data_IF_168062631188
#
_entry.id   IF_168062631188
#
_cell.length_a   1.000
_cell.length_b   1.000
_cell.length_c   1.000
_cell.angle_alpha   90.00
_cell.angle_beta   90.00
_cell.angle_gamma   90.00
#
_symmetry.space_group_name_H-M   'P 1'
#
loop_
_entity.id
_entity.type
_entity.pdbx_description
1 polymer ?
#
# COMPACT_ATOMS: atom_id res chain seq x y z
N UNK A 1 8.05 -11.71 19.10
CA UNK A 1 6.40 -10.64 18.15
C UNK A 1 6.66 -9.68 19.82
N UNK A 2 6.76 -9.68 20.79
CA UNK A 2 6.39 -8.78 21.73
C UNK A 2 8.34 -9.15 22.95
N UNK A 3 9.09 -10.30 22.27
CA UNK A 3 10.26 -10.01 23.28
C UNK A 3 11.17 -8.81 23.39
N UNK A 4 12.16 -8.83 24.29
CA UNK A 4 13.10 -7.54 24.93
C UNK A 4 13.83 -7.27 23.38
N UNK A 5 13.86 -7.88 22.63
CA UNK A 5 14.60 -7.17 21.16
C UNK A 5 13.76 -6.38 20.68
N UNK A 6 12.44 -6.53 20.14
CA UNK A 6 11.35 -5.96 19.67
C UNK A 6 11.18 -4.67 20.60
N UNK A 7 11.10 -4.60 22.10
CA UNK A 7 10.84 -3.41 23.10
C UNK A 7 12.19 -2.85 22.71
N UNK A 8 12.94 -3.52 22.53
CA UNK A 8 14.22 -2.30 22.86
C UNK A 8 14.65 -1.10 21.35
N UNK A 9 14.24 -1.88 20.15
CA UNK A 9 13.81 -1.25 18.63
C UNK A 9 12.81 -0.40 18.63
N UNK A 10 11.32 -0.44 19.67
CA UNK A 10 10.49 0.38 19.63
C UNK A 10 11.16 1.45 20.56
N UNK A 11 12.22 1.30 21.51
CA UNK A 11 12.40 2.32 22.35
C UNK A 11 13.59 3.14 21.74
N UNK A 12 14.55 2.46 20.95
CA UNK A 12 15.19 2.69 20.07
C UNK A 12 14.14 4.06 18.17
N UNK A 13 13.35 3.55 18.48
CA UNK A 13 12.54 4.26 17.40
C UNK A 13 11.84 5.39 17.86
N UNK A 14 11.49 5.41 19.27
CA UNK A 14 10.70 6.67 20.17
C UNK A 14 12.28 7.29 20.18
N UNK A 15 12.75 7.00 21.12
CA UNK A 15 14.14 7.90 21.36
C UNK A 15 14.94 8.36 20.98
N UNK A 16 15.67 7.84 19.34
CA UNK A 16 16.63 8.07 19.20
C UNK A 16 16.32 8.70 17.59
N UNK A 17 16.11 7.19 16.90
CA UNK A 17 15.47 7.51 15.45
C UNK A 17 14.41 8.70 15.00
N UNK A 18 13.31 8.36 15.15
CA UNK A 18 12.26 9.38 15.40
C UNK A 18 12.82 10.74 15.80
N UNK A 19 13.16 11.35 16.69
CA UNK A 19 13.64 12.44 17.03
C UNK A 19 14.52 12.96 16.15
N UNK A 20 15.38 12.18 15.15
CA UNK A 20 16.31 12.68 14.24
C UNK A 20 15.32 12.88 13.26
N UNK A 21 15.07 11.96 12.76
CA UNK A 21 14.05 12.36 11.57
C UNK A 21 13.42 13.48 11.77
N UNK A 22 12.90 13.83 12.37
CA UNK A 22 11.86 15.33 12.58
C UNK A 22 12.92 16.21 12.73
N UNK A 23 13.88 16.46 13.42
CA UNK A 23 15.00 17.16 13.10
C UNK A 23 15.43 17.71 12.09
N UNK A 24 16.01 16.57 11.19
CA UNK A 24 16.29 16.21 9.68
C UNK A 24 15.12 17.10 8.77
N UNK A 25 13.66 16.60 9.32
CA UNK A 25 12.99 17.00 8.63
C UNK A 25 12.63 18.91 8.48
N UNK A 26 13.14 19.46 10.09
CA UNK A 26 12.30 20.74 9.74
C UNK A 26 13.62 21.71 9.45
N UNK A 27 15.08 21.25 9.40
CA UNK A 27 16.29 21.61 9.22
C UNK A 27 16.19 21.96 7.43
N UNK A 28 15.48 20.50 7.09
CA UNK A 28 14.87 20.70 5.66
C UNK A 28 13.96 21.46 5.00
N UNK A 29 13.29 21.22 3.55
CA UNK A 29 12.19 21.60 3.38
C UNK A 29 10.88 20.44 2.87
N UNK A 30 11.08 19.81 3.97
CA UNK A 30 10.40 18.42 3.98
C UNK A 30 10.70 17.89 2.72
N UNK A 31 9.74 16.12 2.63
CA UNK A 31 10.15 15.93 1.54
C UNK A 31 8.59 15.82 0.69
N UNK A 32 8.94 15.89 -0.84
CA UNK A 32 7.68 15.86 -1.76
C UNK A 32 7.58 14.00 -2.09
N UNK A 33 6.44 13.63 -0.91
CA UNK A 33 6.63 12.49 -2.01
C UNK A 33 5.90 11.84 -2.94
N UNK A 34 5.29 12.51 -3.74
CA UNK A 34 4.31 12.20 -4.87
C UNK A 34 5.41 12.21 -5.87
N UNK A 35 6.41 12.87 -5.98
CA UNK A 35 7.83 12.78 -6.77
C UNK A 35 8.73 11.66 -7.22
N UNK A 36 8.82 11.67 -5.64
CA UNK A 36 9.34 10.06 -5.12
C UNK A 36 9.14 8.91 -5.74
N UNK A 37 7.42 8.87 -5.49
CA UNK A 37 6.71 8.02 -6.11
C UNK A 37 6.84 7.82 -7.17
N UNK A 38 6.70 8.82 -8.33
CA UNK A 38 6.85 8.92 -9.64
C UNK A 38 8.09 8.20 -10.20
N UNK A 39 9.16 8.48 -9.62
CA UNK A 39 10.46 8.13 -9.73
C UNK A 39 10.54 6.52 -9.36
N UNK A 40 10.09 6.16 -8.13
CA UNK A 40 9.94 4.91 -7.69
C UNK A 40 9.20 3.72 -9.01
N UNK A 41 8.15 3.95 -9.50
CA UNK A 41 7.33 3.46 -10.75
C UNK A 41 8.30 2.90 -11.58
N UNK A 42 9.12 4.42 -11.78
CA UNK A 42 10.15 3.97 -13.07
C UNK A 42 11.53 2.97 -12.95
N UNK A 43 11.68 3.10 -11.49
CA UNK A 43 12.63 2.24 -11.05
C UNK A 43 12.21 0.65 -10.63
N UNK A 44 11.16 0.20 -10.86
CA UNK A 44 10.53 -1.44 -10.74
C UNK A 44 9.71 -1.40 -9.68
N UNK A 45 9.11 -0.60 -9.30
CA UNK A 45 8.61 -0.11 -7.48
C UNK A 45 6.98 0.07 -8.00
N UNK A 46 5.72 -0.81 -7.21
CA UNK A 46 5.31 -0.55 -7.22
C UNK A 46 4.64 -0.12 -6.02
N UNK A 47 5.39 0.06 -4.52
CA UNK A 47 5.00 0.52 -3.56
C UNK A 47 4.18 -0.05 -2.38
N UNK A 48 4.01 -1.11 -2.44
CA UNK A 48 3.26 -2.55 -1.21
C UNK A 48 4.04 -3.39 -1.34
N UNK A 49 4.55 -3.97 -2.29
CA UNK A 49 5.86 -5.54 -1.70
C UNK A 49 7.00 -5.12 -2.14
N UNK A 50 7.32 -4.02 -3.27
CA UNK A 50 8.47 -3.56 -3.97
C UNK A 50 8.49 -1.98 -3.60
N UNK A 51 9.48 -1.68 -2.35
CA UNK A 51 10.03 -0.56 -1.81
C UNK A 51 11.52 -0.16 -2.15
N UNK A 52 11.91 -0.60 -2.96
CA UNK A 52 13.77 -0.81 -3.11
C UNK A 52 14.01 0.59 -3.20
N UNK A 53 13.27 0.95 -4.59
CA UNK A 53 14.00 1.72 -4.94
C UNK A 53 13.33 3.56 -4.13
N UNK A 54 11.94 3.73 -3.91
CA UNK A 54 11.56 4.35 -3.14
C UNK A 54 12.51 4.56 -2.22
N UNK A 55 12.76 3.68 -0.81
CA UNK A 55 13.72 3.59 0.45
C UNK A 55 14.90 3.83 0.59
N UNK A 56 15.66 3.68 -1.33
CA UNK A 56 16.50 4.01 -1.28
C UNK A 56 16.77 5.42 -1.63
N UNK A 57 15.70 6.35 -2.36
CA UNK A 57 15.85 7.61 -2.53
C UNK A 57 15.32 8.32 -1.66
N UNK A 58 14.84 7.95 -0.58
CA UNK A 58 14.09 8.45 0.23
C UNK A 58 16.16 8.47 1.05
N UNK A 59 16.27 7.79 1.66
CA UNK A 59 17.53 7.71 2.29
C UNK A 59 18.55 8.46 1.58
N UNK A 60 18.61 8.67 0.64
CA UNK A 60 19.38 9.45 -0.52
C UNK A 60 19.08 11.08 0.19
N UNK A 61 17.60 11.10 -0.32
CA UNK A 61 17.34 12.60 -0.04
C UNK A 61 17.14 13.08 1.65
N UNK A 62 17.07 12.37 2.57
CA UNK A 62 17.46 12.72 4.36
C UNK A 62 18.75 12.53 4.66
N UNK A 63 19.57 11.96 3.78
CA UNK A 63 20.96 11.27 4.56
C UNK A 63 21.68 12.79 4.70
N UNK A 64 21.87 14.20 4.08
CA UNK A 64 22.49 15.27 4.36
C UNK A 64 22.08 15.69 5.72
N UNK A 65 20.65 15.94 5.76
CA UNK A 65 19.84 16.44 6.67
C UNK A 65 20.37 15.89 7.89
N UNK A 66 20.25 14.46 7.93
CA UNK A 66 20.56 14.15 9.25
C UNK A 66 21.74 13.65 9.60
N UNK A 67 22.98 13.98 8.52
CA UNK A 67 24.19 14.40 9.00
C UNK A 67 24.91 15.70 9.70
N UNK A 68 23.56 16.58 9.18
CA UNK A 68 23.96 18.11 9.91
C UNK A 68 23.26 18.15 11.09
N UNK A 69 22.12 17.10 11.69
CA UNK A 69 21.39 17.55 12.69
C UNK A 69 21.83 16.32 13.59
N UNK A 70 22.75 15.55 13.36
CA UNK A 70 22.98 14.45 14.20
C UNK A 70 24.78 14.19 14.64
N UNK A 71 24.72 14.74 15.68
CA UNK A 71 26.45 15.26 15.80
C UNK A 71 27.05 14.16 16.45
N UNK A 72 26.25 13.11 16.85
CA UNK A 72 27.23 11.53 16.94
C UNK A 72 26.96 10.89 15.63
N UNK A 73 28.24 10.23 15.23
CA UNK A 73 28.46 9.25 14.10
C UNK A 73 28.50 8.11 13.93
N UNK A 74 28.71 7.87 15.53
CA UNK A 74 27.93 6.18 15.40
C UNK A 74 26.31 6.27 15.65
N UNK A 75 26.12 7.29 16.34
CA UNK A 75 24.20 6.71 15.70
C UNK A 75 23.86 7.24 14.84
N UNK A 76 24.46 8.45 13.79
CA UNK A 76 23.78 8.78 12.53
C UNK A 76 23.94 7.47 11.37
N UNK A 77 25.38 6.45 11.78
CA UNK A 77 25.58 5.05 10.74
C UNK A 77 24.71 3.89 11.10
N UNK A 78 24.39 3.85 12.21
CA UNK A 78 23.14 3.30 12.92
C UNK A 78 22.06 3.30 12.41
N UNK A 79 21.14 4.17 12.04
CA UNK A 79 20.33 5.46 11.67
C UNK A 79 20.28 4.80 10.06
N UNK A 80 21.34 5.00 9.21
CA UNK A 80 21.76 5.06 7.77
C UNK A 80 21.45 3.72 7.44
N UNK A 81 22.33 2.95 8.21
CA UNK A 81 22.45 0.88 8.07
C UNK A 81 20.74 0.82 8.31
N UNK A 82 19.97 1.27 9.56
CA UNK A 82 18.83 0.91 9.45
C UNK A 82 17.45 0.97 8.20
N UNK A 83 17.88 2.01 8.14
CA UNK A 83 16.46 2.81 6.71
C UNK A 83 17.91 2.04 5.37
N UNK A 84 18.72 1.95 5.24
CA UNK A 84 19.20 0.92 4.11
C UNK A 84 18.91 -0.71 3.86
N UNK A 85 19.09 -1.09 5.31
CA UNK A 85 18.88 -2.55 5.41
C UNK A 85 17.21 -2.59 5.21
N UNK A 86 16.31 -2.32 5.22
CA UNK A 86 14.88 -2.19 4.75
C UNK A 86 14.55 -1.90 3.64
N UNK A 87 14.35 -2.51 2.82
CA UNK A 87 13.60 -2.55 1.25
C UNK A 87 11.89 -2.02 1.54
N UNK A 88 11.66 -1.94 3.12
CA UNK A 88 10.03 -2.16 3.01
C UNK A 88 10.03 -0.75 4.49
N UNK A 89 11.03 -0.04 3.95
CA UNK A 89 10.86 1.07 5.07
C UNK A 89 9.77 2.01 4.33
N UNK A 90 9.53 2.14 2.93
CA UNK A 90 9.21 3.18 2.12
C UNK A 90 7.54 2.99 2.03
N UNK A 91 7.18 1.69 2.62
CA UNK A 91 5.72 1.23 2.47
C UNK A 91 4.94 1.85 3.41
N UNK A 92 5.14 2.42 4.87
CA UNK A 92 4.98 3.10 5.90
C UNK A 92 4.47 4.28 5.34
N UNK A 93 5.47 4.63 4.52
CA UNK A 93 5.10 6.44 4.03
C UNK A 93 4.31 6.49 2.44
N UNK A 94 4.12 5.34 2.04
CA UNK A 94 3.25 5.22 1.00
C UNK A 94 1.93 5.21 1.36
N UNK A 95 1.78 4.67 2.24
CA UNK A 95 0.44 4.12 3.45
C UNK A 95 -0.17 5.78 3.84
N UNK A 96 0.59 6.08 4.48
CA UNK A 96 0.60 7.71 4.66
C UNK A 96 0.26 9.17 3.78
N UNK A 97 0.99 9.07 2.86
CA UNK A 97 0.73 9.37 1.11
C UNK A 97 -1.00 8.85 0.88
N UNK A 98 -0.86 7.94 0.89
CA UNK A 98 -2.21 7.37 0.20
C UNK A 98 -3.64 7.87 1.20
N UNK A 99 -3.32 7.84 2.74
CA UNK A 99 -4.39 8.60 3.10
C UNK A 99 -4.57 9.79 3.15
N UNK A 100 -3.53 10.84 3.30
CA UNK A 100 -3.48 11.85 3.10
C UNK A 100 -4.11 12.64 1.60
N UNK A 101 -3.83 11.70 0.63
CA UNK A 101 -4.54 12.17 -0.49
C UNK A 101 -6.15 11.47 -0.51
N UNK A 102 -6.44 10.70 -0.06
CA UNK A 102 -7.98 10.28 -0.02
C UNK A 102 -8.69 10.64 0.89
N UNK A 103 -8.24 11.53 1.79
CA UNK A 103 -8.92 12.26 3.17
C UNK A 103 -9.45 13.45 2.70
N UNK A 104 -9.10 14.18 1.69
CA UNK A 104 -9.65 15.26 0.92
C UNK A 104 -10.74 15.41 -0.14
N UNK A 105 -10.53 13.44 -0.69
CA UNK A 105 -12.05 13.55 -1.68
C UNK A 105 -12.98 12.48 -0.90
N UNK A 106 -13.04 12.61 0.50
CA UNK A 106 -13.56 12.19 0.99
C UNK A 106 -14.95 13.21 0.97
N UNK A 107 -16.42 12.27 1.55
CA UNK A 107 -17.36 13.64 1.74
C UNK A 107 -17.96 14.15 0.68
N UNK A 108 -17.91 13.51 -0.77
CA UNK A 108 -18.49 14.07 -2.09
C UNK A 108 -19.72 13.49 -2.38
N UNK A 109 -20.37 14.38 -2.04
CA UNK A 109 -22.29 13.99 -2.32
C UNK A 109 -21.91 13.48 -3.86
N UNK A 110 -22.97 12.49 -3.59
CA UNK A 110 -22.99 11.55 -4.99
C UNK A 110 -21.73 10.78 -5.48
N UNK A 111 -20.75 10.65 -4.94
CA UNK A 111 -19.92 9.87 -5.06
C UNK A 111 -19.48 8.74 -5.11
N UNK A 112 -19.26 7.78 -6.00
CA UNK A 112 -19.38 6.10 -5.45
C UNK A 112 -17.79 5.93 -5.82
N UNK A 113 -16.73 6.84 -5.59
CA UNK A 113 -15.28 6.60 -5.15
C UNK A 113 -14.84 6.01 -3.88
N UNK A 114 -13.99 4.84 -4.03
CA UNK A 114 -13.70 4.26 -2.83
C UNK A 114 -12.39 5.22 -2.18
N UNK A 115 -12.55 5.57 -1.05
CA UNK A 115 -11.75 6.70 -0.24
C UNK A 115 -10.70 5.62 0.63
N UNK A 116 -11.20 4.67 1.28
CA UNK A 116 -10.29 3.61 2.20
C UNK A 116 -10.43 2.19 1.85
N UNK A 117 -9.54 1.63 2.08
CA UNK A 117 -9.51 -0.18 1.93
C UNK A 117 -8.91 -0.41 2.84
N UNK A 118 -8.96 -1.20 4.05
CA UNK A 118 -8.45 -1.46 5.23
C UNK A 118 -9.29 -2.86 5.63
N UNK A 119 -8.13 -3.71 6.13
CA UNK A 119 -9.00 -5.18 6.90
C UNK A 119 -8.32 -5.25 8.01
N UNK A 120 -8.58 -6.36 9.45
CA UNK A 120 -8.01 -6.78 10.37
C UNK A 120 -7.68 -8.05 11.18
N UNK A 121 -7.76 -8.93 9.77
CA UNK A 121 -7.30 -10.49 9.75
C UNK A 121 -9.08 -11.18 10.14
N UNK A 122 -10.19 -10.70 10.45
CA UNK A 122 -11.32 -10.90 10.25
C UNK A 122 -12.45 -10.37 9.13
N UNK A 123 -12.19 -9.29 9.07
CA UNK A 123 -13.34 -8.25 7.94
C UNK A 123 -12.53 -7.36 7.44
N UNK A 124 -12.62 -7.02 6.01
CA UNK A 124 -12.66 -6.43 5.24
C UNK A 124 -13.36 -5.10 4.89
N UNK A 125 -12.90 -4.03 5.10
CA UNK A 125 -14.16 -2.81 4.97
C UNK A 125 -13.64 -1.88 3.81
N UNK A 126 -14.65 -1.38 3.21
CA UNK A 126 -14.30 -0.20 2.23
C UNK A 126 -15.13 1.45 3.19
N UNK A 127 -14.78 2.22 2.88
CA UNK A 127 -15.09 3.92 2.54
C UNK A 127 -15.57 4.26 1.05
N UNK A 128 -16.52 4.72 1.22
CA UNK A 128 -16.88 5.30 0.15
C UNK A 128 -17.41 7.38 0.07
N UNK A 129 -16.79 7.74 -0.67
CA UNK A 129 -17.30 9.13 -0.45
C UNK A 129 -18.28 9.81 -0.25
N UNK A 130 -19.38 9.25 -1.11
CA UNK A 130 -20.91 9.87 -0.95
C UNK A 130 -21.31 9.32 -0.05
N UNK A 131 -20.93 8.15 1.22
CA UNK A 131 -21.16 7.82 2.05
C UNK A 131 -21.27 7.95 2.95
N UNK A 132 -20.06 9.02 3.73
CA UNK A 132 -19.54 9.65 4.72
C UNK A 132 -18.81 8.49 5.76
N UNK A 133 -19.04 8.18 6.82
CA UNK A 133 -18.03 7.43 7.85
C UNK A 133 -18.65 6.34 7.88
N UNK A 134 -19.73 5.96 6.97
CA UNK A 134 -19.85 4.12 6.95
C UNK A 134 -19.04 3.33 6.55
N UNK A 135 -18.71 2.46 7.11
CA UNK A 135 -18.15 1.13 7.10
C UNK A 135 -18.88 -0.23 6.27
N UNK A 136 -18.48 -0.21 4.88
CA UNK A 136 -19.21 -1.64 4.66
C UNK A 136 -18.32 -2.30 4.36
N UNK A 137 -18.69 -3.80 5.30
CA UNK A 137 -17.46 -5.00 5.44
C UNK A 137 -17.94 -6.21 4.92
N UNK A 138 -17.01 -7.29 5.01
CA UNK A 138 -17.17 -8.60 4.31
C UNK A 138 -16.02 -9.14 4.99
N UNK A 139 -16.15 -10.79 5.05
CA UNK A 139 -15.41 -11.84 5.69
C UNK A 139 -14.05 -11.45 4.86
N UNK A 140 -12.64 -11.14 5.53
CA UNK A 140 -11.35 -11.36 4.82
C UNK A 140 -11.30 -12.74 3.73
N UNK A 141 -10.13 -12.56 2.92
CA UNK A 141 -10.10 -13.42 1.83
C UNK A 141 -8.76 -14.21 2.14
N UNK A 142 -8.66 -15.09 1.78
CA UNK A 142 -6.79 -15.40 2.43
C UNK A 142 -5.96 -14.89 1.19
N UNK A 143 -4.97 -14.77 1.60
CA UNK A 143 -3.90 -14.75 0.61
C UNK A 143 -3.36 -15.92 -0.32
N UNK A 144 -3.64 -16.19 -1.64
CA UNK A 144 -2.17 -17.11 -2.10
C UNK A 144 -1.43 -16.38 -2.78
N UNK A 145 -0.10 -17.55 -3.15
CA UNK A 145 1.18 -17.05 -3.49
C UNK A 145 2.22 -17.38 -2.90
N UNK A 146 3.65 -17.05 -2.66
CA UNK A 146 4.11 -18.41 -2.17
C UNK A 146 4.98 -17.81 -1.05
N UNK A 147 5.49 -18.85 -0.80
CA UNK A 147 5.80 -19.16 0.69
C UNK A 147 7.23 -19.37 1.22
N UNK A 148 7.50 -18.94 2.08
CA UNK A 148 9.53 -18.72 1.90
C UNK A 148 9.64 -20.47 2.96
N UNK A 149 10.64 -20.73 2.45
CA UNK A 149 11.02 -22.03 3.15
C UNK A 149 10.67 -22.55 4.12
N UNK A 150 10.16 -23.69 4.72
CA UNK A 150 9.90 -24.31 5.88
C UNK A 150 8.19 -23.81 6.28
N UNK A 151 7.69 -22.70 5.15
CA UNK A 151 6.06 -22.66 5.92
C UNK A 151 5.14 -23.14 4.85
N UNK A 152 3.35 -23.10 4.91
CA UNK A 152 2.83 -23.43 4.10
C UNK A 152 1.75 -22.48 4.13
N UNK A 153 0.65 -22.87 3.03
CA UNK A 153 -0.74 -22.08 3.62
C UNK A 153 -0.90 -22.18 5.37
N UNK A 154 -1.04 -23.41 5.31
CA UNK A 154 -1.80 -23.91 7.23
C UNK A 154 -1.26 -22.99 8.00
N UNK A 155 0.17 -22.24 8.07
CA UNK A 155 0.38 -21.44 8.55
C UNK A 155 0.31 -19.70 8.19
N UNK A 156 -0.67 -19.47 6.97
CA UNK A 156 -0.73 -18.06 7.03
C UNK A 156 -2.05 -17.84 7.96
N UNK A 157 -1.90 -16.34 8.12
CA UNK A 157 -3.19 -15.63 8.90
C UNK A 157 -4.06 -15.20 7.54
N UNK A 158 -5.20 -15.17 7.56
CA UNK A 158 -6.15 -14.05 7.06
C UNK A 158 -6.00 -13.11 6.89
N UNK A 159 -6.16 -12.29 5.56
CA UNK A 159 -5.44 -10.71 5.38
C UNK A 159 -5.33 -10.10 6.40
N UNK A 160 -4.63 -8.89 6.51
CA UNK A 160 -4.63 -7.94 7.56
C UNK A 160 -3.80 -6.61 7.31
N UNK A 161 -4.31 -5.77 7.91
CA UNK A 161 -3.45 -4.23 7.63
C UNK A 161 -4.78 -3.16 7.07
N UNK A 162 -3.83 -1.82 6.94
CA UNK A 162 -4.41 -0.76 6.09
C UNK A 162 -3.64 -0.89 4.89
N UNK A 163 -2.74 -1.35 4.53
CA UNK A 163 -2.01 -0.91 3.34
C UNK A 163 -2.45 -1.33 2.07
N UNK A 164 -3.67 -1.79 1.59
CA UNK A 164 -4.99 -1.60 0.72
C UNK A 164 -5.21 -0.38 0.62
N UNK A 165 -4.50 0.99 1.47
CA UNK A 165 -4.47 2.49 0.77
C UNK A 165 -3.81 2.68 -0.39
N UNK A 166 -2.71 1.65 -0.09
CA UNK A 166 -1.71 2.01 -1.39
C UNK A 166 -2.38 2.01 -2.80
N UNK A 167 -3.84 0.22 -2.73
CA UNK A 167 -4.36 0.09 -4.43
C UNK A 167 -5.23 1.47 -4.40
N UNK A 168 -5.72 1.59 -3.26
CA UNK A 168 -6.81 2.78 -3.14
C UNK A 168 -6.32 3.97 -4.16
N UNK A 169 -5.05 4.49 -3.86
CA UNK A 169 -4.12 5.41 -4.80
C UNK A 169 -4.11 5.07 -5.81
N UNK A 170 -3.89 3.33 -6.36
CA UNK A 170 -3.99 3.14 -7.72
C UNK A 170 -2.55 2.49 -8.06
N UNK A 171 -1.43 2.18 -6.52
CA UNK A 171 -0.18 1.89 -6.65
C UNK A 171 -0.75 0.24 -5.95
N UNK A 172 0.48 -0.28 -5.65
CA UNK A 172 0.81 -1.59 -4.76
C UNK A 172 0.09 -2.51 -6.24
N UNK A 173 -1.04 -3.67 -6.17
CA UNK A 173 -1.58 -4.29 -7.27
C UNK A 173 -1.76 -3.53 -8.53
N UNK A 174 -2.50 -2.68 -8.43
CA UNK A 174 -2.80 -1.53 -9.60
C UNK A 174 -1.43 -1.25 -10.52
N UNK A 175 -0.27 -0.81 -9.81
CA UNK A 175 0.83 -0.29 -10.48
C UNK A 175 1.82 -1.80 -10.73
N UNK A 176 1.19 -2.85 -10.96
CA UNK A 176 1.76 -3.92 -10.60
C UNK A 176 2.80 -4.09 -12.21
N UNK A 177 2.31 -3.35 -12.91
CA UNK A 177 3.20 -3.18 -14.28
C UNK A 177 4.31 -2.58 -14.17
N UNK A 178 4.38 -1.76 -13.45
CA UNK A 178 6.19 -1.00 -13.16
C UNK A 178 7.07 -1.60 -12.24
N UNK A 179 6.32 -2.95 -11.64
CA UNK A 179 7.09 -4.05 -10.56
C UNK A 179 7.01 -5.91 -11.58
N UNK A 180 7.19 -5.91 -12.29
CA UNK A 180 7.72 -6.99 -13.53
C UNK A 180 7.84 -8.06 -12.15
N UNK A 181 9.27 -7.61 -11.14
CA UNK A 181 9.55 -8.22 -10.57
C UNK A 181 8.71 -9.18 -9.07
N UNK A 182 7.62 -8.16 -9.19
CA UNK A 182 6.48 -8.84 -8.09
C UNK A 182 5.77 -10.01 -8.24
N UNK A 183 5.56 -9.99 -9.30
CA UNK A 183 4.67 -10.82 -10.43
C UNK A 183 5.31 -12.52 -9.66
N UNK A 184 6.22 -12.45 -9.97
CA UNK A 184 6.57 -13.79 -9.43
C UNK A 184 6.88 -13.78 -8.13
N UNK A 185 7.27 -12.84 -7.18
CA UNK A 185 7.81 -13.09 -5.95
C UNK A 185 5.96 -13.21 -5.01
N UNK A 186 5.00 -12.62 -5.50
CA UNK A 186 3.65 -12.69 -4.86
C UNK A 186 2.60 -13.66 -5.11
N UNK A 187 3.25 -14.88 -6.35
CA UNK A 187 2.76 -15.89 -7.28
C UNK A 187 1.14 -15.56 -8.37
N UNK A 188 1.63 -14.53 -8.34
CA UNK A 188 0.18 -13.64 -9.22
C UNK A 188 0.80 -14.40 -10.63
N UNK A 189 2.07 -14.69 -11.09
CA UNK A 189 2.40 -15.13 -12.44
C UNK A 189 3.74 -15.15 -12.93
N UNK A 190 3.72 -15.55 -14.41
CA UNK A 190 5.35 -14.45 -14.98
C UNK A 190 5.06 -12.94 -14.98
N UNK A 191 6.50 -12.77 -15.16
CA UNK A 191 6.15 -11.03 -14.79
C UNK A 191 5.72 -10.63 -16.10
N UNK A 192 5.42 -11.16 -17.25
CA UNK A 192 4.88 -10.32 -18.22
C UNK A 192 2.71 -10.51 -18.25
N UNK A 193 2.27 -10.97 -17.06
CA UNK A 193 1.05 -10.82 -16.82
C UNK A 193 1.03 -9.61 -15.72
N UNK A 194 2.16 -8.89 -15.48
CA UNK A 194 1.78 -8.20 -14.82
C UNK A 194 1.05 -6.62 -15.15
N UNK A 195 1.53 -6.72 -16.65
CA UNK A 195 0.56 -5.99 -17.07
C UNK A 195 -1.06 -5.50 -17.10
N UNK A 196 -1.31 -6.85 -17.65
CA UNK A 196 -3.18 -7.66 -17.15
C UNK A 196 -3.41 -7.36 -15.84
N UNK A 197 -3.14 -6.96 -15.17
CA UNK A 197 -3.44 -6.87 -13.66
C UNK A 197 -3.61 -5.29 -13.67
N UNK A 198 -2.68 -4.75 -14.07
CA UNK A 198 -2.80 -2.83 -13.93
C UNK A 198 -4.25 -2.30 -15.22
N UNK A 199 -4.20 -3.26 -16.56
CA UNK A 199 -5.11 -3.05 -17.39
C UNK A 199 -6.77 -3.61 -16.45
N UNK A 200 -6.61 -4.62 -15.82
CA UNK A 200 -8.27 -5.17 -15.16
C UNK A 200 -8.53 -4.16 -14.41
N UNK A 201 -7.31 -3.63 -13.13
CA UNK A 201 -7.82 -2.59 -12.64
C UNK A 201 -8.00 -1.43 -13.36
N UNK A 202 -7.81 -0.97 -14.61
CA UNK A 202 -8.08 0.21 -15.49
C UNK A 202 -9.76 -0.04 -15.33
N UNK A 203 -10.39 -1.11 -15.51
CA UNK A 203 -12.09 -1.36 -15.95
C UNK A 203 -12.78 -0.86 -14.85
N UNK A 204 -12.33 -0.45 -13.26
CA UNK A 204 -12.66 -0.78 -12.15
C UNK A 204 -12.42 0.88 -11.54
N UNK A 205 -11.55 1.68 -12.41
CA UNK A 205 -11.03 2.78 -12.01
C UNK A 205 -11.91 3.96 -12.98
N UNK A 206 -12.10 5.23 -12.13
CA UNK A 206 -12.66 6.54 -12.85
C UNK A 206 -11.80 6.93 -14.08
N UNK A 207 -10.68 6.80 -13.92
CA UNK A 207 -9.53 7.72 -15.12
C UNK A 207 -7.77 6.60 -14.71
N UNK A 208 -6.93 7.50 -14.94
CA UNK A 208 -5.90 7.07 -15.11
C UNK A 208 -4.97 8.89 -14.36
N UNK A 209 -4.22 8.80 -13.49
CA UNK A 209 -3.20 9.39 -12.82
C UNK A 209 -2.11 9.68 -13.22
N UNK A 210 -2.15 11.40 -14.62
CA UNK A 210 -0.83 11.87 -15.04
C UNK A 210 0.29 11.93 -14.40
N UNK A 211 0.77 11.90 -13.32
CA UNK A 211 1.51 12.42 -12.30
C UNK A 211 2.44 10.75 -11.92
N UNK A 212 1.91 10.16 -12.16
CA UNK A 212 2.07 8.60 -12.07
C UNK A 212 2.32 7.58 -13.15
N UNK A 213 2.97 7.32 -14.18
CA UNK A 213 3.60 6.65 -15.16
C UNK A 213 3.98 5.78 -15.01
N UNK A 214 3.56 4.38 -16.10
CA UNK A 214 4.03 3.14 -15.93
C UNK A 214 4.73 3.12 -17.46
N UNK A 215 6.16 3.50 -17.31
CA UNK A 215 7.29 3.30 -18.07
C UNK A 215 7.01 1.70 -19.76
N UNK A 216 6.55 0.62 -19.12
CA UNK A 216 6.03 -0.22 -19.47
C UNK A 216 5.29 -0.05 -20.43
N UNK A 217 4.17 0.80 -20.07
CA UNK A 217 2.63 0.87 -21.20
C UNK A 217 2.69 1.88 -21.87
N UNK A 218 3.59 2.12 -21.98
CA UNK A 218 3.56 3.58 -22.74
C UNK A 218 3.70 4.77 -21.86
N UNK A 219 4.00 5.04 -20.70
CA UNK A 219 3.80 6.05 -19.66
C UNK A 219 2.08 5.91 -19.61
N UNK A 220 1.63 5.21 -19.66
CA UNK A 220 -0.06 5.14 -18.76
C UNK A 220 -0.02 5.63 -17.63
N UNK A 221 -1.11 6.32 -17.45
CA UNK A 221 -0.88 6.75 -15.61
C UNK A 221 -1.62 5.36 -14.78
N UNK A 222 -1.46 5.42 -13.45
CA UNK A 222 -1.84 4.37 -12.72
C UNK A 222 -3.56 4.70 -12.67
N UNK A 223 -4.02 3.68 -12.90
CA UNK A 223 -5.21 3.24 -12.36
C UNK A 223 -5.62 3.96 -11.38
N UNK A 224 -7.19 5.17 -11.22
CA UNK A 224 -6.59 5.61 -10.37
C UNK A 224 -8.58 5.96 -9.95
N UNK A 225 -8.93 6.17 -8.70
CA UNK A 225 -10.66 6.25 -8.26
C UNK A 225 -11.56 4.68 -8.30
N UNK A 226 -11.09 4.27 -7.94
CA UNK A 226 -11.81 2.87 -7.76
C UNK A 226 -13.70 3.42 -7.30
N UNK A 227 -14.20 2.89 -8.61
CA UNK A 227 -16.12 3.31 -8.46
C UNK A 227 -16.35 1.58 -8.36
N UNK A 228 -17.53 1.87 -7.05
CA UNK A 228 -18.09 0.64 -7.17
C UNK A 228 -19.31 0.38 -7.67
N UNK A 229 -19.72 0.86 -8.70
CA UNK A 229 -20.22 0.78 -9.63
C UNK A 229 -20.02 -0.30 -10.45
N UNK A 230 -18.39 -0.13 -11.39
CA UNK A 230 -17.60 -0.44 -11.85
C UNK A 230 -17.39 -1.79 -11.56
N UNK A 231 -17.07 -1.69 -10.35
CA UNK A 231 -16.71 -3.09 -9.53
C UNK A 231 -18.23 -4.24 -9.64
N UNK A 232 -19.04 -3.52 -8.97
CA UNK A 232 -20.12 -4.38 -9.08
C UNK A 232 -20.86 -5.04 -10.44
N UNK A 233 -20.53 -3.91 -11.17
CA UNK A 233 -21.49 -4.47 -12.54
C UNK A 233 -20.32 -5.16 -13.62
N UNK A 234 -18.93 -5.21 -13.16
CA UNK A 234 -17.72 -6.17 -13.91
C UNK A 234 -17.87 -7.37 -13.61
N UNK A 235 -18.12 -7.43 -12.21
CA UNK A 235 -17.45 -8.29 -11.16
C UNK A 235 -16.14 -8.41 -10.71
N UNK A 236 -15.28 -7.76 -11.46
CA UNK A 236 -13.83 -7.28 -10.95
C UNK A 236 -13.73 -7.10 -9.33
N UNK A 237 -13.29 -7.81 -8.82
CA UNK A 237 -12.52 -7.67 -7.24
C UNK A 237 -10.84 -6.74 -7.58
N UNK A 238 -11.07 -5.57 -6.94
CA UNK A 238 -9.49 -5.08 -6.64
C UNK A 238 -8.57 -5.88 -6.39
N UNK A 239 -7.46 -6.24 -7.02
CA UNK A 239 -6.28 -6.89 -6.95
C UNK A 239 -5.11 -6.05 -6.07
N UNK A 240 -4.68 -6.79 -4.69
CA UNK A 240 -4.23 -6.49 -3.53
C UNK A 240 -3.10 -7.32 -3.71
N UNK A 241 -1.46 -6.48 -3.32
CA UNK A 241 -0.15 -7.37 -3.56
C UNK A 241 -0.51 -7.40 -2.19
N UNK A 242 0.13 -8.39 -0.95
CA UNK A 242 0.19 -8.58 0.44
C UNK A 242 1.45 -9.18 0.89
N UNK A 243 2.07 -8.97 1.75
CA UNK A 243 2.51 -9.75 2.79
C UNK A 243 1.89 -11.26 3.30
N UNK A 244 1.99 -12.30 3.18
CA UNK A 244 2.00 -13.54 4.06
C UNK A 244 1.97 -13.60 5.65
N UNK A 245 1.54 -13.01 6.53
CA UNK A 245 2.22 -13.09 8.01
C UNK A 245 1.57 -14.42 8.84
N UNK A 246 2.25 -15.01 9.10
CA UNK A 246 1.52 -15.97 10.12
C UNK A 246 0.70 -15.95 11.02
N UNK A 247 -0.38 -16.95 10.85
CA UNK A 247 -1.41 -17.00 12.12
C UNK A 247 -0.91 -17.47 13.34
N UNK A 248 0.77 -17.48 13.69
CA UNK A 248 1.24 -17.07 15.08
C UNK A 248 1.53 -16.27 15.73
N UNK A 249 0.92 -15.43 16.67
CA UNK A 249 1.79 -14.14 17.02
C UNK A 249 3.53 -14.23 16.97
N UNK A 250 4.10 -13.07 16.49
CA UNK A 250 5.62 -12.59 16.54
C UNK A 250 6.11 -13.44 15.63
N UNK A 251 5.78 -14.44 14.73
CA UNK A 251 6.74 -15.84 13.67
C UNK A 251 7.01 -14.22 12.55
N UNK A 252 5.64 -13.39 12.34
CA UNK A 252 5.93 -12.39 10.78
C UNK A 252 5.63 -12.78 9.61
N UNK A 253 5.84 -12.54 8.79
CA UNK A 253 6.00 -12.81 7.17
C UNK A 253 6.35 -14.13 6.59
N UNK A 254 5.70 -14.92 6.41
CA UNK A 254 6.03 -16.13 6.03
C UNK A 254 5.82 -16.53 4.68
N UNK A 255 5.24 -15.28 3.72
CA UNK A 255 5.29 -15.52 2.11
C UNK A 255 4.76 -13.93 1.73
N UNK A 256 4.47 -14.07 -0.01
CA UNK A 256 4.23 -13.02 -0.24
C UNK A 256 3.01 -13.33 -1.03
N UNK A 257 2.08 -12.57 -1.27
CA UNK A 257 0.61 -13.18 -2.27
C UNK A 257 -0.15 -12.11 -3.01
N UNK A 258 -1.10 -12.42 -3.19
CA UNK A 258 -2.49 -11.77 -3.75
C UNK A 258 -3.18 -12.19 -3.31
N UNK A 259 -4.29 -11.17 -2.51
CA UNK A 259 -5.44 -11.41 -2.21
C UNK A 259 -6.45 -10.21 -3.16
N UNK A 260 -8.06 -10.77 -2.81
CA UNK A 260 -8.81 -9.71 -3.74
C UNK A 260 -9.91 -8.96 -2.44
N UNK A 261 -10.16 -7.91 -2.82
CA UNK A 261 -11.27 -7.13 -1.76
C UNK A 261 -12.14 -8.21 -1.91
N UNK A 262 -13.20 -8.39 -1.09
CA UNK A 262 -13.82 -9.19 -1.45
C UNK A 262 -15.35 -8.04 -1.69
N UNK A 263 -16.23 -9.08 -3.13
CA UNK A 263 -17.31 -8.32 -3.43
C UNK A 263 -18.21 -7.13 -2.84
N UNK A 264 -18.79 -8.59 -1.62
CA UNK A 264 -19.94 -8.65 -0.95
C UNK A 264 -19.94 -6.75 -0.34
N UNK A 265 -18.37 -6.03 -0.03
CA UNK A 265 -18.63 -4.73 0.71
C UNK A 265 -18.65 -3.87 0.17
N UNK A 266 -18.73 -4.14 -1.39
CA UNK A 266 -18.77 -3.27 -2.62
C UNK A 266 -20.52 -3.17 -3.17
N UNK A 267 -20.73 -4.50 -2.95
CA UNK A 267 -22.80 -4.96 -3.10
C UNK A 267 -23.14 -3.68 -2.01
N UNK A 268 -22.91 -3.88 -0.81
CA UNK A 268 -23.44 -3.27 0.24
C UNK A 268 -23.52 -2.30 0.18
N UNK A 269 -22.21 -1.44 -0.61
CA UNK A 269 -22.09 0.15 -0.54
C UNK A 269 -22.58 0.71 -1.52
N UNK A 270 -22.87 -0.57 -2.84
CA UNK A 270 -24.26 0.70 -3.99
C UNK A 270 -25.17 0.62 -3.61
N UNK A 271 -25.58 -0.62 -2.98
CA UNK A 271 -27.11 -0.36 -2.28
C UNK A 271 -27.78 0.96 -1.05
N UNK A 272 -26.40 1.20 -0.72
CA UNK A 272 -26.70 2.28 0.02
C UNK A 272 -26.43 3.63 -0.15
N UNK A 273 -25.25 3.50 -1.64
CA UNK A 273 -25.50 4.62 -2.33
C UNK A 273 -26.51 4.78 -2.77
N UNK A 274 -27.62 3.54 -3.90
CA UNK A 274 -28.29 3.92 -4.59
C UNK A 274 -29.81 4.66 -3.50
N UNK A 275 -30.17 3.77 -2.16
CA UNK A 275 -31.16 4.40 -1.13
C UNK A 275 -30.88 5.92 -1.07
N UNK A 276 -29.36 6.21 -1.21
CA UNK A 276 -29.28 7.87 -0.73
C UNK A 276 -29.44 8.68 -1.70
N UNK A 277 -29.69 8.54 -2.68
CA UNK A 277 -29.59 9.15 -4.00
C UNK A 277 -31.24 8.58 -4.34
N UNK A 278 -31.95 7.85 -3.64
CA UNK A 278 -33.57 7.80 -4.34
C UNK A 278 -33.74 6.73 -5.71
N UNK A 279 -32.32 6.05 -5.63
CA UNK A 279 -33.02 5.28 -6.64
C UNK A 279 -33.65 4.01 -6.36
N UNK A 280 -34.29 3.54 -6.97
CA UNK A 280 -35.66 2.50 -6.38
C UNK A 280 -35.13 1.19 -7.58
#
# INVERSE_FOLDING_TARGET
GNDASVLKRLGWLRDTLGPALGAALRVGKGIDLKPLVARGLTMGDEMHQRNLACSSLLLRTLAPDLARTTDDRTALAEMLAFIGSNDQFFLNLAMVLGKAMMDPVHGIEGSSVVTAMSRNGTDFGIRVSGLGDEWFTAPVEMPVGLYFPGFSADDANPDMGDSTIVETIGLGGFAMAAAPAVAGFVGAGVPSSAADFTRTMGEITLTQNPEWTIPALDYQGVPTGIDIRLVVETGIAPTINTGIAHCKPGIGQVGAGVVKAPLACFEQALKALAARLGVK
#
